data_IF_370455407837
#
_entry.id   IF_370455407837
#
_cell.length_a   1.000
_cell.length_b   1.000
_cell.length_c   1.000
_cell.angle_alpha   90.00
_cell.angle_beta   90.00
_cell.angle_gamma   90.00
#
_symmetry.space_group_name_H-M   'P 1'
#
loop_
_entity.id
_entity.type
_entity.pdbx_description
1 polymer ?
#
# COMPACT_ATOMS: atom_id res chain seq x y z
N UNK A 1 -10.05 41.79 49.36
CA UNK A 1 -9.92 41.91 48.12
C UNK A 1 -11.59 42.89 47.44
N UNK A 2 -11.71 44.01 46.66
CA UNK A 2 -12.88 44.32 46.56
C UNK A 2 -13.78 43.20 45.87
N UNK A 3 -15.38 43.60 46.14
CA UNK A 3 -15.77 42.26 45.66
C UNK A 3 -16.11 42.56 44.00
N UNK A 4 -15.37 43.99 43.67
CA UNK A 4 -16.00 44.39 42.47
C UNK A 4 -14.53 43.64 41.36
N UNK A 5 -13.82 43.61 42.40
CA UNK A 5 -12.17 43.09 41.96
C UNK A 5 -12.08 41.54 41.80
N UNK A 6 -12.46 41.02 42.86
CA UNK A 6 -13.28 39.22 42.53
C UNK A 6 -14.17 39.21 41.07
N UNK A 7 -14.92 39.95 40.90
CA UNK A 7 -16.18 39.77 40.05
C UNK A 7 -15.42 40.08 38.94
N UNK A 8 -14.47 40.95 38.64
CA UNK A 8 -14.06 41.53 37.11
C UNK A 8 -12.53 40.28 37.25
N UNK A 9 -12.08 39.60 37.77
CA UNK A 9 -11.45 38.13 37.78
C UNK A 9 -12.01 37.06 37.60
N UNK A 10 -13.75 37.22 37.92
CA UNK A 10 -14.01 35.75 37.44
C UNK A 10 -14.83 36.00 36.11
N UNK A 11 -15.36 36.77 35.97
CA UNK A 11 -15.77 37.63 34.31
C UNK A 11 -15.15 37.37 33.32
N UNK A 12 -13.38 37.92 33.54
CA UNK A 12 -12.46 37.03 32.35
C UNK A 12 -11.73 36.18 32.48
N UNK A 13 -12.34 35.15 33.68
CA UNK A 13 -11.97 33.89 33.79
C UNK A 13 -13.01 32.95 32.73
N UNK A 14 -14.28 33.61 32.95
CA UNK A 14 -15.08 32.81 31.88
C UNK A 14 -14.99 33.10 30.42
N UNK A 15 -14.55 34.59 30.28
CA UNK A 15 -14.42 35.09 29.03
C UNK A 15 -13.45 34.53 28.15
N UNK A 16 -12.15 34.17 28.94
CA UNK A 16 -10.97 33.06 28.53
C UNK A 16 -11.51 32.12 28.11
N UNK A 17 -12.10 31.43 28.92
CA UNK A 17 -12.70 29.59 28.84
C UNK A 17 -13.66 30.04 27.54
N UNK A 18 -14.60 30.51 27.33
CA UNK A 18 -15.51 31.12 26.26
C UNK A 18 -14.91 31.10 24.86
N UNK A 19 -13.72 31.88 24.87
CA UNK A 19 -13.21 32.31 23.65
C UNK A 19 -11.96 31.02 23.07
N UNK A 20 -11.38 30.76 24.45
CA UNK A 20 -10.26 29.15 24.22
C UNK A 20 -11.12 28.03 24.11
N UNK A 21 -12.35 27.90 23.94
CA UNK A 21 -13.32 26.68 24.02
C UNK A 21 -13.67 27.22 22.28
N UNK A 22 -13.89 28.00 21.63
CA UNK A 22 -14.30 28.46 20.73
C UNK A 22 -13.09 28.64 19.69
N UNK A 23 -11.85 28.94 20.08
CA UNK A 23 -10.88 29.19 19.50
C UNK A 23 -9.97 27.18 19.30
N UNK A 24 -10.59 26.37 20.41
CA UNK A 24 -10.10 25.38 20.34
C UNK A 24 -11.05 24.10 19.24
N UNK A 25 -12.28 24.89 19.38
CA UNK A 25 -13.18 23.93 18.29
C UNK A 25 -12.72 24.37 16.85
N UNK A 26 -12.71 25.72 16.63
CA UNK A 26 -12.24 26.36 15.27
C UNK A 26 -11.22 25.44 14.54
N UNK A 27 -9.88 25.85 15.82
CA UNK A 27 -8.90 25.61 15.40
C UNK A 27 -8.80 23.21 14.75
N UNK A 28 -9.31 22.55 15.85
CA UNK A 28 -9.67 21.25 15.54
C UNK A 28 -10.78 21.30 13.92
N UNK A 29 -11.78 21.44 14.30
CA UNK A 29 -12.62 21.84 12.99
C UNK A 29 -11.60 22.55 11.36
N UNK A 30 -10.91 23.41 11.54
CA UNK A 30 -9.98 23.79 10.61
C UNK A 30 -8.74 23.27 10.22
N UNK A 31 -8.07 22.05 11.11
CA UNK A 31 -7.12 21.02 11.20
C UNK A 31 -7.69 19.79 10.77
N UNK A 32 -9.01 19.38 10.94
CA UNK A 32 -9.88 18.61 10.04
C UNK A 32 -10.11 18.57 8.15
N UNK A 33 -10.35 20.08 8.13
CA UNK A 33 -10.59 20.51 6.75
C UNK A 33 -9.34 20.64 6.00
N UNK A 34 -8.01 21.12 6.84
CA UNK A 34 -6.92 21.07 5.96
C UNK A 34 -6.32 19.30 6.31
N UNK A 35 -6.25 18.95 6.88
CA UNK A 35 -5.99 17.54 6.96
C UNK A 35 -6.81 16.85 6.22
N UNK A 36 -8.19 16.83 5.26
CA UNK A 36 -9.25 16.85 4.59
C UNK A 36 -8.81 17.35 3.60
N UNK A 37 -8.05 18.46 2.95
CA UNK A 37 -7.73 19.07 2.30
C UNK A 37 -6.33 17.94 1.74
N UNK A 38 -5.31 18.17 2.48
CA UNK A 38 -4.33 17.40 2.18
C UNK A 38 -4.44 15.97 1.92
N UNK A 39 -5.43 15.51 2.29
CA UNK A 39 -5.48 14.09 1.87
C UNK A 39 -6.16 13.94 1.18
N UNK A 40 -7.00 15.25 0.17
CA UNK A 40 -8.04 14.89 -0.93
C UNK A 40 -6.76 15.63 -2.37
N UNK A 41 -5.39 16.43 -1.87
CA UNK A 41 -4.20 17.01 -2.84
C UNK A 41 -3.27 16.34 -2.97
N UNK A 42 -2.72 15.69 -1.43
CA UNK A 42 -1.60 15.01 -0.75
C UNK A 42 -1.38 13.42 -1.18
N UNK A 43 -2.29 13.14 -0.62
CA UNK A 43 -2.36 11.26 -0.27
C UNK A 43 -3.05 11.09 -1.24
N UNK A 44 -4.23 11.81 -2.67
CA UNK A 44 -4.66 11.34 -3.39
C UNK A 44 -4.26 11.57 -4.85
N UNK A 45 -3.50 12.55 -5.27
CA UNK A 45 -3.06 12.85 -6.52
C UNK A 45 -1.86 12.09 -6.37
N UNK A 46 -2.22 11.04 -7.51
CA UNK A 46 -0.96 10.27 -8.29
C UNK A 46 -0.18 11.12 -9.28
N UNK A 47 1.22 11.33 -9.02
CA UNK A 47 1.50 12.16 -10.24
C UNK A 47 1.92 11.31 -11.38
N UNK A 48 2.00 10.00 -11.69
CA UNK A 48 2.54 9.35 -12.20
C UNK A 48 1.25 8.21 -12.83
N UNK A 49 0.46 8.00 -14.34
CA UNK A 49 -0.43 7.55 -14.23
C UNK A 49 0.54 5.82 -14.53
N UNK A 50 -0.48 4.86 -13.79
CA UNK A 50 -0.08 3.74 -13.70
C UNK A 50 -0.31 3.08 -15.45
N UNK A 51 1.27 2.81 -15.56
CA UNK A 51 1.30 2.41 -16.86
C UNK A 51 1.88 1.43 -16.43
N UNK A 52 1.13 0.20 -17.19
CA UNK A 52 1.65 -1.21 -16.95
C UNK A 52 2.72 -1.49 -15.54
N UNK A 53 2.65 -2.37 -14.51
CA UNK A 53 3.52 -2.73 -13.55
C UNK A 53 4.77 -1.06 -12.68
N UNK A 54 4.16 -0.32 -12.63
CA UNK A 54 4.78 1.01 -11.93
C UNK A 54 3.88 1.08 -10.84
N UNK A 55 4.20 1.37 -9.75
CA UNK A 55 3.57 1.38 -8.40
C UNK A 55 2.83 2.84 -8.37
N UNK A 56 1.53 2.83 -7.70
CA UNK A 56 0.95 4.05 -7.31
C UNK A 56 1.72 5.25 -6.40
N UNK A 57 2.58 6.13 -6.87
CA UNK A 57 2.95 7.04 -6.08
C UNK A 57 2.30 8.34 -5.64
N UNK A 58 1.74 8.71 -4.41
CA UNK A 58 1.57 9.57 -4.21
C UNK A 58 2.50 10.56 -3.56
N UNK A 59 1.95 11.97 -4.06
CA UNK A 59 2.83 13.30 -3.91
C UNK A 59 3.43 13.32 -2.53
N UNK A 60 2.80 12.69 -1.37
CA UNK A 60 3.53 12.66 -0.16
C UNK A 60 5.29 11.64 -0.50
N UNK A 61 5.02 10.53 -1.28
CA UNK A 61 5.79 9.19 -1.68
C UNK A 61 7.12 9.92 -2.47
N UNK A 62 5.95 10.78 -3.48
CA UNK A 62 7.05 11.00 -4.71
C UNK A 62 8.27 12.10 -3.60
N UNK A 63 7.44 13.30 -2.84
CA UNK A 63 8.68 14.09 -1.93
C UNK A 63 9.51 13.49 -1.10
N UNK A 64 9.37 12.23 -0.47
CA UNK A 64 10.33 11.53 0.71
C UNK A 64 11.42 10.97 -0.46
N UNK A 65 10.70 9.99 -1.73
CA UNK A 65 12.12 10.06 -2.65
C UNK A 65 12.61 11.07 -3.07
N UNK A 66 12.50 11.95 -3.79
CA UNK A 66 13.14 13.29 -3.98
C UNK A 66 13.95 13.31 -3.03
N UNK A 67 13.72 13.91 -1.74
CA UNK A 67 14.02 13.91 -0.24
C UNK A 67 15.37 13.29 -0.28
N UNK A 68 15.05 11.43 -0.40
CA UNK A 68 16.22 10.91 0.03
C UNK A 68 17.13 10.90 -1.42
N UNK A 69 16.68 11.00 -1.98
CA UNK A 69 17.67 10.87 -3.50
C UNK A 69 18.72 12.17 -3.16
N UNK A 70 18.41 13.66 -2.83
CA UNK A 70 18.81 14.56 -2.91
C UNK A 70 19.86 14.88 -1.32
N UNK A 71 19.46 13.96 -0.06
CA UNK A 71 20.31 13.54 0.76
C UNK A 71 21.18 12.38 0.73
N UNK A 72 21.33 11.74 -0.20
CA UNK A 72 22.18 11.32 -0.96
C UNK A 72 23.15 11.51 -1.57
N UNK A 73 22.70 12.41 -2.93
CA UNK A 73 23.53 13.01 -3.36
C UNK A 73 24.42 14.21 -2.61
N UNK A 74 23.64 14.93 -1.46
CA UNK A 74 24.39 15.82 -0.67
C UNK A 74 25.24 15.49 -0.03
N UNK A 75 25.32 13.91 0.52
CA UNK A 75 25.95 13.25 1.55
C UNK A 75 27.65 12.86 0.86
N UNK A 76 27.60 12.34 -0.35
CA UNK A 76 28.52 12.22 -1.23
C UNK A 76 29.40 13.05 -2.30
N UNK A 77 28.31 14.19 -2.46
CA UNK A 77 29.44 15.40 -2.96
C UNK A 77 29.55 16.84 -1.84
N UNK A 78 29.04 17.04 -1.10
CA UNK A 78 29.10 18.54 -0.27
C UNK A 78 30.73 18.28 0.34
N UNK A 79 31.59 19.14 -0.05
CA UNK A 79 32.68 20.01 0.23
C UNK A 79 33.83 18.16 -0.44
N UNK A 80 33.66 18.06 -0.93
CA UNK A 80 34.35 16.83 -1.75
C UNK A 80 35.37 17.88 -2.43
N UNK A 81 36.70 17.44 -2.25
CA UNK A 81 37.95 18.02 -2.91
C UNK A 81 39.11 16.53 -3.36
N UNK A 82 38.96 15.99 -3.28
CA UNK A 82 39.45 14.57 -4.24
C UNK A 82 38.48 13.45 -4.80
N UNK A 83 39.20 12.25 -5.74
CA UNK A 83 38.58 11.81 -5.94
C UNK A 83 38.57 9.97 -5.31
N UNK A 84 39.69 10.39 -4.64
CA UNK A 84 39.66 8.91 -3.54
C UNK A 84 38.89 9.43 -2.47
N UNK A 85 38.46 10.77 -1.95
CA UNK A 85 37.85 10.91 -0.61
C UNK A 85 35.95 10.82 -1.11
N UNK A 86 35.76 10.92 -2.24
CA UNK A 86 34.70 10.98 -3.28
C UNK A 86 34.24 9.72 -2.82
N UNK A 87 35.02 8.92 -3.89
CA UNK A 87 34.76 7.24 -4.13
C UNK A 87 34.92 6.71 -2.63
N UNK A 88 35.12 7.14 -1.53
CA UNK A 88 35.37 6.57 0.04
C UNK A 88 33.86 7.14 0.60
N UNK A 89 33.59 7.71 -0.14
CA UNK A 89 32.10 8.42 0.43
C UNK A 89 30.90 7.71 0.18
N UNK A 90 30.73 7.53 -1.30
CA UNK A 90 29.71 6.67 -2.16
C UNK A 90 30.06 4.91 -2.06
N UNK A 91 31.41 4.40 -1.17
CA UNK A 91 31.07 3.46 -0.64
C UNK A 91 30.33 3.07 0.84
N UNK A 92 30.67 4.25 1.60
CA UNK A 92 30.09 4.55 2.71
C UNK A 92 28.42 4.34 2.66
N UNK A 93 28.21 5.59 1.17
CA UNK A 93 26.33 5.50 1.25
C UNK A 93 26.07 4.29 0.89
N UNK A 94 26.78 3.64 -0.11
CA UNK A 94 26.39 2.63 -0.48
C UNK A 94 26.02 1.52 0.51
N UNK A 95 26.80 1.18 1.34
CA UNK A 95 26.48 0.13 2.26
C UNK A 95 25.66 0.36 3.30
N UNK A 96 25.19 1.83 3.60
CA UNK A 96 24.11 2.55 4.48
C UNK A 96 23.01 2.15 3.95
N UNK A 97 22.91 2.20 2.31
CA UNK A 97 21.54 1.92 1.51
C UNK A 97 21.58 0.75 1.40
N UNK A 98 22.04 -0.59 1.18
CA UNK A 98 22.25 -1.53 1.67
C UNK A 98 21.60 -2.39 2.15
N UNK A 99 21.90 -2.09 3.63
CA UNK A 99 21.27 -2.45 4.84
C UNK A 99 19.24 -2.48 4.71
N UNK A 100 18.87 -1.32 4.29
CA UNK A 100 17.32 -1.81 4.38
C UNK A 100 17.17 -2.44 3.19
N UNK A 101 17.53 -2.52 2.33
CA UNK A 101 17.28 -3.61 1.03
C UNK A 101 17.10 -5.19 1.49
N UNK A 102 18.16 -5.52 2.09
CA UNK A 102 18.02 -7.05 2.99
C UNK A 102 17.15 -7.17 3.64
N UNK A 103 16.50 -6.57 4.50
CA UNK A 103 15.34 -7.10 5.58
C UNK A 103 14.01 -7.27 4.33
N UNK A 104 14.01 -7.06 3.00
CA UNK A 104 12.86 -7.90 1.91
C UNK A 104 11.97 -7.13 1.76
N UNK A 105 11.37 -6.81 0.83
CA UNK A 105 9.49 -6.28 1.05
C UNK A 105 8.58 -6.54 1.65
N UNK A 106 8.32 -8.04 1.46
CA UNK A 106 7.40 -8.99 2.12
C UNK A 106 7.90 -9.80 3.69
N UNK A 107 8.52 -9.06 3.51
CA UNK A 107 9.34 -10.60 4.95
C UNK A 107 9.43 -9.70 6.03
N UNK A 108 9.17 -8.70 6.08
CA UNK A 108 10.03 -7.71 6.90
C UNK A 108 9.25 -7.24 7.83
N UNK A 109 8.97 -7.65 9.36
CA UNK A 109 8.36 -7.57 10.46
C UNK A 109 8.69 -6.24 10.74
N UNK A 110 9.82 -5.38 10.96
CA UNK A 110 10.47 -4.37 11.16
C UNK A 110 9.91 -2.76 10.49
N UNK A 111 9.99 -3.36 9.07
CA UNK A 111 8.88 -2.12 8.78
C UNK A 111 7.54 -2.24 8.84
N UNK A 112 6.84 -3.27 9.14
CA UNK A 112 5.07 -3.45 9.40
C UNK A 112 5.37 -2.89 10.47
N UNK A 113 5.49 -3.67 11.91
CA UNK A 113 5.26 -3.76 13.14
C UNK A 113 5.96 -2.41 13.87
N UNK A 114 7.40 -1.68 13.47
CA UNK A 114 7.85 -0.60 14.04
C UNK A 114 7.64 0.41 13.41
N UNK A 115 7.59 0.92 12.37
CA UNK A 115 7.51 1.68 11.71
C UNK A 115 6.20 2.11 10.75
N UNK A 116 5.25 0.76 11.06
CA UNK A 116 4.16 1.21 10.38
C UNK A 116 3.87 1.37 9.13
N UNK A 117 4.49 1.27 7.93
CA UNK A 117 4.77 1.60 6.40
C UNK A 117 3.70 0.22 5.81
N UNK A 118 3.05 0.65 4.94
CA UNK A 118 2.50 -0.13 3.96
C UNK A 118 3.04 -0.83 3.31
N UNK A 119 2.74 -2.27 2.42
CA UNK A 119 3.72 -2.55 1.56
C UNK A 119 3.79 -2.16 0.37
N UNK A 120 2.97 -1.26 0.02
CA UNK A 120 3.46 -0.56 -1.39
C UNK A 120 3.91 0.85 -0.93
N UNK A 121 4.06 1.54 0.29
CA UNK A 121 5.20 2.11 0.17
C UNK A 121 6.92 1.71 0.31
N UNK A 122 6.65 0.43 1.14
CA UNK A 122 8.13 -0.65 1.38
C UNK A 122 8.38 -1.14 0.07
N UNK A 123 7.54 -1.29 -0.89
CA UNK A 123 8.09 -1.91 -2.31
C UNK A 123 8.65 -0.46 -2.83
N UNK A 124 7.76 0.20 -2.98
CA UNK A 124 8.69 1.78 -3.69
C UNK A 124 9.73 2.01 -2.85
N UNK A 125 10.21 2.33 -1.67
CA UNK A 125 11.56 2.42 -0.82
C UNK A 125 12.41 2.11 -1.08
N UNK A 126 12.28 -0.32 -1.25
CA UNK A 126 13.04 -0.62 -1.81
C UNK A 126 13.24 -0.81 -3.11
N UNK A 127 12.76 -0.56 -4.17
CA UNK A 127 13.24 -0.47 -5.81
C UNK A 127 14.44 1.21 -5.72
N UNK A 128 13.57 2.74 -4.73
CA UNK A 128 14.12 3.66 -5.09
C UNK A 128 15.56 3.30 -4.64
N UNK A 129 15.40 3.03 -2.83
CA UNK A 129 16.98 2.62 -2.28
C UNK A 129 17.60 1.68 -3.35
N UNK A 130 17.14 0.05 -3.97
CA UNK A 130 18.51 -0.23 -4.84
C UNK A 130 18.58 0.48 -6.09
N UNK A 131 18.20 1.36 -6.81
CA UNK A 131 18.55 2.17 -7.55
C UNK A 131 19.85 3.30 -7.09
N UNK A 132 19.83 3.88 -6.29
CA UNK A 132 20.46 4.88 -5.25
C UNK A 132 21.64 3.71 -5.07
N UNK A 133 21.61 2.79 -4.69
CA UNK A 133 22.33 2.03 -4.39
C UNK A 133 23.35 1.21 -5.67
N UNK A 134 22.41 1.11 -6.69
CA UNK A 134 23.43 0.62 -7.74
C UNK A 134 24.25 1.91 -8.23
N UNK A 135 23.36 3.14 -8.37
CA UNK A 135 24.48 4.22 -8.89
C UNK A 135 25.68 4.30 -7.97
N UNK A 136 25.33 4.53 -6.72
CA UNK A 136 26.80 4.46 -5.60
C UNK A 136 27.26 3.35 -6.21
N UNK A 137 26.98 2.20 -6.51
CA UNK A 137 28.14 1.46 -6.35
C UNK A 137 29.04 1.34 -8.06
N UNK A 138 28.38 1.50 -8.83
CA UNK A 138 28.87 1.89 -10.23
C UNK A 138 29.80 2.87 -9.96
N UNK A 139 29.44 4.02 -9.78
CA UNK A 139 30.04 5.09 -9.64
C UNK A 139 31.67 5.07 -8.29
N UNK A 140 31.41 4.34 -7.32
CA UNK A 140 32.30 3.85 -6.91
C UNK A 140 33.57 2.96 -7.61
N UNK A 141 32.63 2.08 -8.29
CA UNK A 141 33.39 0.71 -8.54
C UNK A 141 34.37 1.64 -10.05
N UNK A 142 33.82 2.34 -10.47
CA UNK A 142 34.16 3.08 -11.68
C UNK A 142 35.77 4.02 -11.29
N UNK A 143 35.52 4.74 -9.86
CA UNK A 143 36.27 5.80 -9.60
C UNK A 143 37.91 4.91 -8.84
N UNK A 144 37.46 3.83 -8.48
CA UNK A 144 38.38 2.61 -7.81
C UNK A 144 39.33 2.00 -9.08
N UNK A 145 38.22 1.72 -10.12
CA UNK A 145 39.19 1.33 -11.35
C UNK A 145 40.10 2.45 -11.99
N UNK A 146 39.53 3.73 -11.83
CA UNK A 146 40.59 4.82 -12.56
C UNK A 146 41.82 4.92 -11.43
N UNK A 147 41.75 4.71 -10.39
CA UNK A 147 42.76 5.07 -9.36
C UNK A 147 43.61 3.58 -9.11
N UNK A 148 43.43 2.66 -9.16
CA UNK A 148 44.06 1.34 -9.68
C UNK A 148 44.29 1.47 -10.81
N UNK A 149 44.76 2.01 -11.91
CA UNK A 149 45.59 1.94 -13.03
C UNK A 149 44.57 0.34 -14.03
N UNK A 150 43.69 0.58 -13.72
CA UNK A 150 42.80 -0.58 -15.05
C UNK A 150 42.97 -1.61 -14.53
N UNK A 151 43.32 -2.32 -13.37
CA UNK A 151 43.72 -3.41 -12.32
C UNK A 151 42.34 -4.12 -11.21
N UNK A 152 41.91 -5.10 -12.32
CA UNK A 152 40.27 -5.78 -11.53
C UNK A 152 41.12 -7.11 -11.25
N UNK A 153 40.65 -7.18 -9.76
CA UNK A 153 40.28 -8.05 -8.59
C UNK A 153 39.32 -9.64 -9.39
N UNK A 154 39.51 -10.73 -9.65
CA UNK A 154 38.53 -11.61 -9.17
C UNK A 154 37.69 -11.43 -8.40
N UNK A 155 37.41 -11.19 -7.55
CA UNK A 155 36.12 -10.99 -6.07
C UNK A 155 35.73 -9.20 -7.18
N UNK A 156 35.96 -8.79 -7.05
CA UNK A 156 35.40 -7.25 -8.09
C UNK A 156 35.07 -7.54 -9.21
N UNK A 157 35.43 -8.54 -9.97
CA UNK A 157 35.20 -9.03 -11.17
C UNK A 157 33.50 -9.88 -11.10
N UNK A 158 33.49 -10.66 -10.27
CA UNK A 158 32.40 -11.73 -9.79
C UNK A 158 31.47 -10.72 -8.84
N UNK A 159 31.52 -9.38 -7.95
CA UNK A 159 30.81 -8.57 -7.93
C UNK A 159 29.96 -7.99 -8.85
N UNK A 160 30.90 -7.22 -9.80
CA UNK A 160 30.25 -6.51 -11.07
C UNK A 160 29.13 -7.63 -11.64
N UNK A 161 29.64 -8.76 -12.28
CA UNK A 161 29.08 -9.86 -12.63
C UNK A 161 27.18 -10.03 -12.13
N UNK A 162 27.31 -10.20 -10.66
CA UNK A 162 26.41 -10.55 -9.83
C UNK A 162 25.17 -8.73 -9.98
N UNK A 163 25.96 -8.04 -9.93
CA UNK A 163 25.34 -6.88 -9.64
C UNK A 163 24.77 -6.47 -11.30
N UNK A 164 25.30 -6.60 -12.71
CA UNK A 164 24.74 -6.82 -13.37
C UNK A 164 23.64 -7.79 -13.81
N UNK A 165 23.76 -9.06 -13.25
CA UNK A 165 22.71 -9.89 -13.68
C UNK A 165 21.41 -9.48 -12.60
N UNK A 166 21.94 -9.36 -11.59
CA UNK A 166 20.49 -8.29 -10.71
C UNK A 166 19.62 -6.91 -11.38
N UNK A 167 20.32 -6.36 -12.09
CA UNK A 167 20.07 -5.04 -12.88
C UNK A 167 19.16 -6.18 -14.30
N UNK A 168 19.29 -7.02 -14.81
CA UNK A 168 18.60 -7.24 -15.95
C UNK A 168 17.67 -8.03 -15.63
N UNK A 169 17.78 -8.68 -14.56
CA UNK A 169 16.70 -9.74 -14.11
C UNK A 169 14.99 -8.50 -12.99
N UNK A 170 15.93 -7.57 -12.59
CA UNK A 170 15.03 -6.28 -12.51
C UNK A 170 14.69 -5.35 -13.12
N UNK A 171 15.35 -5.46 -14.50
CA UNK A 171 14.74 -4.72 -15.36
C UNK A 171 12.89 -5.16 -15.84
N UNK A 172 12.31 -4.22 -16.06
CA UNK A 172 10.47 -4.14 -16.09
C UNK A 172 9.90 -4.93 -16.98
N UNK A 173 10.50 -4.88 -17.79
CA UNK A 173 9.75 -6.34 -19.46
C UNK A 173 10.58 -7.86 -18.89
N UNK A 174 11.55 -8.25 -18.23
CA UNK A 174 11.84 -9.29 -17.83
C UNK A 174 11.34 -9.86 -16.71
N UNK A 175 10.89 -8.86 -15.77
CA UNK A 175 10.04 -9.53 -14.55
C UNK A 175 8.93 -9.46 -14.61
N UNK A 176 8.08 -8.94 -15.94
CA UNK A 176 6.56 -9.39 -16.11
C UNK A 176 6.65 -10.51 -16.74
N UNK A 177 7.46 -10.81 -17.47
CA UNK A 177 7.15 -12.14 -17.96
C UNK A 177 7.90 -13.23 -17.48
N UNK A 178 8.90 -13.27 -16.80
CA UNK A 178 9.47 -14.53 -15.99
C UNK A 178 9.48 -13.80 -14.53
N UNK A 179 7.92 -13.51 -13.81
CA UNK A 179 7.85 -13.31 -12.30
C UNK A 179 8.93 -14.37 -11.63
N UNK A 180 8.37 -15.46 -11.65
CA UNK A 180 9.19 -16.20 -10.52
C UNK A 180 10.51 -16.42 -10.75
N UNK A 181 11.12 -16.79 -12.35
CA UNK A 181 12.15 -16.65 -12.11
C UNK A 181 13.10 -15.36 -11.87
N UNK A 182 12.63 -13.92 -11.69
CA UNK A 182 13.24 -12.85 -11.01
C UNK A 182 12.88 -13.30 -9.89
N UNK A 183 12.40 -13.56 -8.93
CA UNK A 183 11.81 -13.53 -7.93
C UNK A 183 13.06 -14.51 -7.18
N UNK A 184 13.27 -15.73 -7.46
CA UNK A 184 13.80 -17.09 -7.13
C UNK A 184 15.44 -16.10 -7.34
N UNK A 185 15.91 -15.89 -8.56
CA UNK A 185 17.13 -15.67 -9.02
C UNK A 185 17.36 -14.46 -7.98
N UNK A 186 16.32 -13.15 -8.27
CA UNK A 186 17.04 -11.97 -7.23
C UNK A 186 17.18 -12.01 -6.09
N UNK A 187 16.82 -13.26 -5.25
CA UNK A 187 16.89 -13.40 -3.87
C UNK A 187 18.45 -14.75 -3.71
N UNK A 188 18.41 -15.23 -4.43
CA UNK A 188 20.00 -15.96 -4.46
C UNK A 188 21.22 -14.95 -4.78
N UNK A 189 20.62 -13.76 -5.84
CA UNK A 189 21.80 -13.60 -6.82
C UNK A 189 22.09 -12.40 -5.19
N UNK A 190 20.66 -11.23 -4.53
CA UNK A 190 21.14 -11.12 -3.20
C UNK A 190 21.83 -11.70 -2.24
N UNK A 191 21.94 -12.58 -2.18
CA UNK A 191 22.22 -12.97 -0.95
C UNK A 191 23.84 -13.56 -1.38
N UNK A 192 24.19 -14.02 -2.68
CA UNK A 192 25.72 -13.72 -2.88
C UNK A 192 26.11 -12.72 -3.01
N UNK A 193 25.73 -11.88 -3.38
CA UNK A 193 26.38 -10.82 -3.36
C UNK A 193 26.83 -9.98 -1.79
N UNK A 194 25.67 -10.25 -0.76
CA UNK A 194 26.07 -9.74 0.38
C UNK A 194 27.29 -10.64 1.07
N UNK A 195 27.18 -11.91 0.65
CA UNK A 195 28.44 -12.59 1.07
C UNK A 195 30.12 -12.18 0.43
N UNK A 196 29.87 -11.83 -1.18
CA UNK A 196 31.19 -11.47 -1.62
C UNK A 196 31.04 -9.85 -1.35
N UNK A 197 30.16 -8.76 -0.60
CA UNK A 197 30.53 -7.64 0.02
C UNK A 197 31.08 -7.76 1.30
N UNK A 198 30.69 -8.75 1.58
CA UNK A 198 31.56 -9.42 3.26
C UNK A 198 32.88 -9.17 2.85
N UNK A 199 33.16 -10.58 2.18
CA UNK A 199 34.44 -10.61 2.05
C UNK A 199 34.88 -9.36 1.43
N UNK A 200 34.97 -8.48 0.43
CA UNK A 200 35.65 -7.15 -0.07
C UNK A 200 35.63 -6.42 1.29
N UNK A 201 34.96 -6.26 1.70
CA UNK A 201 35.10 -5.27 3.07
C UNK A 201 35.37 -5.38 4.38
N UNK A 202 35.64 -7.08 4.70
CA UNK A 202 36.55 -7.65 5.79
C UNK A 202 37.98 -7.75 5.47
N UNK A 203 38.82 -7.15 4.24
CA UNK A 203 39.64 -6.50 3.92
C UNK A 203 40.48 -5.53 4.53
N UNK A 204 39.03 -4.26 4.70
CA UNK A 204 39.26 -2.77 5.17
C UNK A 204 39.06 -3.17 6.78
N UNK A 205 38.46 -3.88 7.38
CA UNK A 205 38.14 -3.38 8.67
C UNK A 205 37.45 -2.28 9.28
N UNK A 206 36.40 -2.45 8.61
CA UNK A 206 35.87 -1.00 8.65
C UNK A 206 34.39 -1.04 9.70
N UNK A 207 33.73 -0.45 10.37
CA UNK A 207 32.39 -0.42 10.77
C UNK A 207 31.00 -0.73 10.44
N UNK A 208 31.57 -0.67 8.44
CA UNK A 208 30.82 -0.98 7.78
C UNK A 208 30.94 -2.26 7.43
N UNK A 209 31.57 -3.66 8.23
CA UNK A 209 31.68 -5.17 8.38
C UNK A 209 30.60 -5.70 9.45
N UNK A 210 30.63 -4.72 10.47
CA UNK A 210 29.29 -5.06 11.86
C UNK A 210 27.93 -4.63 10.98
N UNK A 211 28.07 -3.46 10.67
CA UNK A 211 26.86 -2.59 10.08
C UNK A 211 26.05 -3.91 8.81
N UNK A 212 27.00 -4.81 7.79
CA UNK A 212 26.11 -5.97 6.91
C UNK A 212 26.04 -6.99 7.80
N UNK A 213 26.94 -7.82 9.03
CA UNK A 213 26.79 -8.85 9.35
C UNK A 213 25.62 -8.62 10.68
N UNK A 214 25.34 -7.30 11.22
CA UNK A 214 24.00 -7.38 11.60
C UNK A 214 22.71 -7.23 11.19
N UNK A 215 22.79 -6.45 10.06
CA UNK A 215 21.76 -6.80 8.61
C UNK A 215 21.31 -7.70 8.32
N UNK A 216 22.06 -8.91 8.06
CA UNK A 216 22.22 -10.10 7.76
C UNK A 216 21.92 -10.85 8.70
N UNK A 217 21.97 -11.17 9.89
CA UNK A 217 21.79 -11.82 11.30
C UNK A 217 20.75 -11.51 11.32
N UNK A 218 20.05 -10.00 11.38
CA UNK A 218 18.35 -9.81 11.34
C UNK A 218 17.88 -10.79 10.16
N UNK A 219 17.64 -10.19 9.64
CA UNK A 219 17.14 -10.67 8.24
C UNK A 219 17.40 -12.37 8.69
N UNK A 220 18.13 -13.19 8.65
CA UNK A 220 18.22 -14.66 9.06
C UNK A 220 16.81 -14.71 10.09
N UNK A 221 17.28 -14.03 10.72
CA UNK A 221 16.30 -14.25 12.71
C UNK A 221 14.56 -14.04 12.03
N UNK A 222 14.01 -13.23 11.23
CA UNK A 222 13.28 -12.76 10.86
C UNK A 222 12.98 -13.88 9.33
N UNK A 223 13.71 -14.20 8.91
CA UNK A 223 13.66 -15.23 7.48
C UNK A 223 13.27 -16.60 8.08
N UNK A 224 14.04 -16.97 9.33
CA UNK A 224 14.11 -18.34 10.24
C UNK A 224 12.14 -18.17 11.01
N UNK A 225 11.89 -17.08 11.56
CA UNK A 225 10.43 -17.11 12.14
C UNK A 225 9.38 -17.17 11.12
N UNK A 226 9.70 -16.47 10.17
CA UNK A 226 8.67 -16.77 8.85
C UNK A 226 8.33 -18.17 8.20
N UNK A 227 9.84 -19.04 8.33
CA UNK A 227 9.56 -20.46 8.03
C UNK A 227 8.89 -20.93 8.85
N UNK A 228 9.37 -20.64 10.32
CA UNK A 228 8.93 -21.87 11.16
C UNK A 228 7.48 -21.48 11.52
N UNK A 229 6.62 -20.41 10.88
CA UNK A 229 5.47 -20.88 10.55
C UNK A 229 4.43 -20.63 9.20
N UNK A 230 5.63 -21.30 8.80
CA UNK A 230 5.17 -21.88 7.08
C UNK A 230 3.38 -22.58 6.61
N UNK A 231 2.76 -21.99 6.53
CA UNK A 231 1.46 -22.28 7.01
C UNK A 231 0.42 -23.13 5.60
N UNK A 232 0.66 -22.37 4.52
CA UNK A 232 -0.35 -22.70 3.49
C UNK A 232 -0.44 -23.95 2.66
N UNK A 233 0.35 -24.97 2.84
CA UNK A 233 0.45 -26.18 2.06
C UNK A 233 0.10 -27.22 2.79
N UNK A 234 0.63 -27.26 4.32
CA UNK A 234 0.30 -28.15 5.32
C UNK A 234 -1.32 -27.63 6.10
N UNK A 235 -2.21 -26.37 6.08
CA UNK A 235 -3.42 -26.10 6.62
C UNK A 235 -3.96 -27.32 5.78
N UNK A 236 -4.30 -27.36 4.32
CA UNK A 236 -5.05 -28.17 3.16
C UNK A 236 -5.06 -29.38 3.41
N UNK A 237 -4.12 -30.37 4.51
CA UNK A 237 -4.27 -31.45 4.67
C UNK A 237 -4.25 -31.78 6.10
N UNK A 238 -4.31 -31.04 6.97
CA UNK A 238 -4.24 -31.15 8.54
C UNK A 238 -5.66 -31.41 8.84
N UNK A 239 -5.80 -32.44 8.93
CA UNK A 239 -7.45 -33.05 10.08
C UNK A 239 -8.19 -31.69 11.30
N UNK A 240 -9.59 -31.61 11.31
CA UNK A 240 -9.92 -30.91 11.67
C UNK A 240 -10.14 -30.28 13.32
N UNK A 241 -8.46 -30.60 13.83
CA UNK A 241 -8.51 -30.22 15.27
C UNK A 241 -7.11 -30.01 15.27
N UNK A 242 -6.65 -29.02 14.75
CA UNK A 242 -5.41 -28.49 14.69
C UNK A 242 -5.36 -26.80 15.77
N UNK A 243 -4.57 -26.63 16.84
CA UNK A 243 -4.15 -25.06 17.74
C UNK A 243 -4.31 -24.41 16.24
N UNK A 244 -4.46 -23.69 16.28
CA UNK A 244 -4.18 -22.22 15.63
C UNK A 244 -3.51 -21.18 16.23
N UNK A 245 -2.40 -20.74 15.64
CA UNK A 245 -2.06 -19.24 16.24
C UNK A 245 -2.05 -18.07 14.95
N UNK A 246 -2.91 -17.52 15.75
CA UNK A 246 -3.37 -15.83 14.93
C UNK A 246 -2.42 -14.84 15.01
N UNK A 247 -1.74 -14.24 14.27
CA UNK A 247 -1.06 -13.24 13.91
C UNK A 247 -1.53 -11.86 13.12
N UNK A 248 -2.08 -10.99 14.03
CA UNK A 248 -2.95 -9.91 13.19
C UNK A 248 -3.35 -9.08 14.35
N UNK A 249 -4.25 -7.97 13.59
CA UNK A 249 -4.20 -7.65 12.46
C UNK A 249 -3.27 -6.62 12.14
N UNK A 250 -2.53 -6.37 10.83
CA UNK A 250 -1.56 -6.22 10.00
C UNK A 250 -1.95 -4.88 9.72
N UNK A 251 -3.22 -3.98 9.98
CA UNK A 251 -3.87 -2.75 9.31
C UNK A 251 -4.81 -2.69 10.02
N UNK A 252 -5.02 -1.25 10.03
CA UNK A 252 -6.11 -0.41 10.35
C UNK A 252 -6.70 0.31 9.27
N UNK A 253 -8.26 -0.74 8.70
CA UNK A 253 -8.55 -0.24 7.55
C UNK A 253 -9.17 1.00 8.48
N UNK A 254 -9.93 1.42 6.96
CA UNK A 254 -10.77 2.52 7.39
C UNK A 254 -11.99 2.44 8.12
N UNK A 255 -12.46 3.27 9.20
CA UNK A 255 -14.04 3.52 9.62
C UNK A 255 -14.49 3.96 8.70
N UNK A 256 -16.11 3.08 8.20
CA UNK A 256 -17.17 3.63 8.03
C UNK A 256 -18.21 4.26 8.91
N UNK A 257 -18.11 3.89 9.94
CA UNK A 257 -19.25 4.08 11.06
C UNK A 257 -19.78 5.53 11.39
N UNK A 258 -18.84 6.54 11.11
CA UNK A 258 -19.08 8.01 11.13
C UNK A 258 -19.85 8.57 9.88
N UNK A 259 -19.65 7.81 8.88
CA UNK A 259 -20.96 8.20 7.67
C UNK A 259 -22.34 7.86 7.62
N UNK A 260 -23.27 8.22 6.89
CA UNK A 260 -24.55 7.95 6.31
C UNK A 260 -24.37 7.45 5.58
N UNK A 261 -23.47 7.18 4.61
CA UNK A 261 -23.63 6.53 3.14
C UNK A 261 -22.36 5.94 3.16
N UNK A 262 -22.16 4.71 3.25
CA UNK A 262 -20.75 3.65 2.73
C UNK A 262 -21.04 2.46 1.13
N UNK A 263 -20.28 3.32 0.10
CA UNK A 263 -20.42 2.75 -1.16
C UNK A 263 -19.00 1.70 -1.13
N UNK A 264 -18.96 0.80 -1.60
CA UNK A 264 -18.24 -0.16 -2.15
C UNK A 264 -17.82 -0.67 -3.11
N UNK A 265 -16.77 -0.46 -4.15
CA UNK A 265 -16.17 -0.73 -5.57
C UNK A 265 -15.35 -1.63 -5.73
N UNK A 266 -15.83 -2.83 -5.90
CA UNK A 266 -14.98 -4.48 -6.23
C UNK A 266 -14.70 -4.31 -7.68
N UNK A 267 -13.58 -4.90 -8.25
CA UNK A 267 -13.49 -5.65 -9.25
C UNK A 267 -12.97 -6.89 -8.96
N UNK A 268 -13.68 -8.23 -9.51
CA UNK A 268 -13.02 -9.46 -9.41
C UNK A 268 -13.16 -9.56 -8.02
N UNK A 269 -11.55 -9.96 -7.65
CA UNK A 269 -11.44 -10.66 -6.13
C UNK A 269 -11.07 -9.78 -5.49
N UNK A 270 -11.18 -8.45 -5.83
CA UNK A 270 -11.87 -7.11 -4.78
C UNK A 270 -12.44 -7.48 -3.90
N UNK A 271 -13.37 -7.95 -4.07
CA UNK A 271 -14.72 -7.78 -3.11
C UNK A 271 -14.46 -8.22 -2.02
N UNK A 272 -13.29 -9.37 -1.91
CA UNK A 272 -12.81 -9.68 -0.65
C UNK A 272 -12.77 -8.93 0.21
N UNK A 273 -11.98 -7.67 0.00
CA UNK A 273 -11.79 -6.35 0.69
C UNK A 273 -12.85 -5.90 1.76
N UNK A 274 -14.02 -6.05 0.62
CA UNK A 274 -15.42 -5.83 1.19
C UNK A 274 -16.30 -6.41 2.26
N UNK A 275 -16.11 -7.62 1.89
CA UNK A 275 -17.06 -8.12 2.92
C UNK A 275 -17.13 -7.86 4.35
N UNK A 276 -16.31 -8.31 4.82
CA UNK A 276 -15.75 -8.10 6.47
C UNK A 276 -16.14 -6.50 6.62
N UNK A 277 -15.52 -5.30 5.96
CA UNK A 277 -16.29 -4.53 6.04
C UNK A 277 -17.44 -3.90 6.30
N UNK A 278 -18.60 -4.64 5.15
CA UNK A 278 -19.58 -4.64 5.21
C UNK A 278 -20.54 -5.19 6.07
N UNK A 279 -20.36 -6.24 6.78
CA UNK A 279 -20.49 -7.17 7.60
C UNK A 279 -20.35 -6.56 9.16
N UNK A 280 -19.28 -5.85 9.33
CA UNK A 280 -19.24 -5.42 10.58
C UNK A 280 -20.21 -3.67 10.57
N UNK A 281 -20.09 -3.11 9.45
CA UNK A 281 -21.08 -2.32 9.36
C UNK A 281 -22.69 -2.06 9.38
N UNK A 282 -23.39 -3.44 8.90
CA UNK A 282 -24.25 -4.27 9.01
C UNK A 282 -24.58 -4.50 10.71
N UNK A 283 -23.84 -5.43 11.24
CA UNK A 283 -23.50 -5.43 12.86
C UNK A 283 -24.09 -3.76 13.66
N UNK A 284 -22.77 -3.25 13.21
CA UNK A 284 -23.04 -2.06 14.01
C UNK A 284 -24.08 -1.16 13.84
N UNK A 285 -25.10 -0.86 12.53
CA UNK A 285 -25.87 -0.74 12.18
C UNK A 285 -27.36 -1.22 13.14
N UNK A 286 -27.10 -2.37 13.26
CA UNK A 286 -28.34 -3.45 14.21
C UNK A 286 -28.17 -2.87 15.19
N UNK A 287 -27.03 -2.82 15.65
CA UNK A 287 -26.52 -2.03 17.14
C UNK A 287 -26.69 -0.96 17.55
N UNK A 288 -27.14 -0.09 16.57
CA UNK A 288 -27.40 1.38 16.81
C UNK A 288 -26.05 2.34 17.35
N UNK A 289 -24.52 1.67 16.59
CA UNK A 289 -23.58 2.17 16.82
C UNK A 289 -22.71 2.47 15.89
N UNK A 290 -23.35 2.61 14.64
CA UNK A 290 -22.87 3.33 13.18
C UNK A 290 -24.01 3.98 13.00
N UNK A 291 -23.82 5.65 12.33
CA UNK A 291 -24.21 6.67 11.64
C UNK A 291 -25.26 5.78 10.51
N UNK A 292 -24.25 4.91 9.92
CA UNK A 292 -24.45 4.42 8.55
C UNK A 292 -25.93 4.04 7.91
N UNK A 293 -26.82 4.54 7.33
CA UNK A 293 -28.08 4.28 6.89
C UNK A 293 -28.15 3.75 5.63
N UNK A 294 -26.87 3.61 4.71
CA UNK A 294 -27.28 3.26 3.34
C UNK A 294 -25.54 2.66 2.76
N UNK A 295 -25.97 1.28 2.79
CA UNK A 295 -24.63 0.56 2.24
C UNK A 295 -24.82 -0.37 0.85
N UNK A 296 -23.74 0.32 0.01
CA UNK A 296 -23.99 -0.06 -1.58
C UNK A 296 -22.81 -0.66 -1.79
N UNK A 297 -22.93 -2.12 -2.53
CA UNK A 297 -22.03 -2.75 -3.20
C UNK A 297 -22.28 -2.62 -4.44
N UNK A 298 -20.59 -1.84 -5.30
CA UNK A 298 -20.71 -2.14 -6.74
C UNK A 298 -19.75 -3.07 -6.96
N UNK A 299 -20.04 -4.27 -7.62
CA UNK A 299 -19.10 -5.33 -7.75
C UNK A 299 -19.15 -5.70 -9.44
N UNK A 300 -17.96 -5.92 -10.09
CA UNK A 300 -17.75 -5.62 -11.14
C UNK A 300 -16.70 -7.09 -11.69
N UNK A 301 -17.90 -8.07 -12.26
CA UNK A 301 -17.00 -9.43 -12.72
C UNK A 301 -16.07 -9.47 -13.37
N UNK A 302 -14.72 -10.21 -13.18
CA UNK A 302 -13.86 -10.60 -14.34
C UNK A 302 -14.32 -11.69 -15.02
N UNK A 303 -14.76 -13.11 -14.05
CA UNK A 303 -15.04 -14.24 -14.62
C UNK A 303 -16.22 -14.67 -13.75
N UNK A 304 -16.91 -15.70 -14.30
CA UNK A 304 -18.49 -16.29 -13.43
C UNK A 304 -18.02 -16.60 -12.86
N UNK A 305 -16.80 -17.54 -12.45
CA UNK A 305 -16.45 -18.35 -11.76
C UNK A 305 -16.11 -17.63 -9.99
N UNK A 306 -15.94 -16.19 -10.34
CA UNK A 306 -15.51 -15.41 -9.15
C UNK A 306 -16.87 -15.27 -8.10
N UNK A 307 -18.16 -15.12 -9.17
CA UNK A 307 -19.37 -15.12 -8.53
C UNK A 307 -19.88 -16.28 -7.77
N UNK A 308 -19.31 -17.76 -7.80
CA UNK A 308 -19.90 -18.87 -7.20
C UNK A 308 -19.72 -18.92 -5.81
N UNK A 309 -18.11 -18.52 -5.17
CA UNK A 309 -17.88 -18.52 -4.30
C UNK A 309 -18.37 -17.31 -3.32
N UNK A 310 -18.51 -16.19 -3.92
CA UNK A 310 -18.80 -14.74 -3.29
C UNK A 310 -20.57 -14.99 -2.76
N UNK A 311 -21.30 -15.22 -3.76
CA UNK A 311 -22.63 -15.63 -3.69
C UNK A 311 -23.08 -15.95 -2.29
N UNK A 312 -22.45 -17.40 -1.58
CA UNK A 312 -22.38 -17.25 -0.32
C UNK A 312 -22.30 -16.45 0.80
N UNK A 313 -21.06 -15.86 0.51
CA UNK A 313 -21.08 -14.39 1.56
C UNK A 313 -21.78 -13.61 1.30
N UNK A 314 -22.42 -13.28 0.47
CA UNK A 314 -23.33 -11.87 0.36
C UNK A 314 -24.88 -12.35 0.83
N UNK A 315 -25.16 -13.96 0.54
CA UNK A 315 -26.32 -14.50 1.32
C UNK A 315 -26.24 -14.10 2.58
N UNK A 316 -25.37 -14.71 3.74
CA UNK A 316 -25.14 -14.50 4.67
C UNK A 316 -25.12 -12.99 5.17
N UNK A 317 -24.51 -11.81 4.25
CA UNK A 317 -24.56 -10.57 4.94
C UNK A 317 -26.06 -9.82 4.72
N UNK A 318 -27.01 -10.34 3.98
CA UNK A 318 -28.44 -9.94 3.55
C UNK A 318 -29.23 -10.46 4.37
N UNK A 319 -28.64 -11.86 5.13
CA UNK A 319 -28.94 -12.38 6.12
C UNK A 319 -29.51 -11.26 7.41
N UNK A 320 -27.98 -10.42 7.71
CA UNK A 320 -27.65 -9.99 8.59
C UNK A 320 -28.39 -8.63 8.77
N UNK A 321 -28.88 -8.44 7.21
CA UNK A 321 -29.43 -7.20 7.29
C UNK A 321 -30.70 -7.06 7.35
N UNK A 322 -31.48 -6.83 8.94
CA UNK A 322 -32.38 -7.00 9.01
C UNK A 322 -33.50 -5.18 8.77
N UNK A 323 -32.76 -4.48 8.83
CA UNK A 323 -33.22 -3.22 8.30
C UNK A 323 -33.24 -2.86 6.92
N UNK A 324 -33.37 -3.63 6.33
CA UNK A 324 -32.38 -3.44 4.36
C UNK A 324 -32.06 -2.02 3.94
N UNK A 325 -30.77 -1.96 5.03
CA UNK A 325 -29.51 -0.71 4.07
C UNK A 325 -28.71 -1.43 3.20
N UNK A 326 -28.84 -2.23 3.07
CA UNK A 326 -28.00 -2.61 1.96
C UNK A 326 -28.29 -3.15 0.15
N UNK A 327 -27.49 -2.74 -0.54
CA UNK A 327 -28.09 -2.65 -1.51
C UNK A 327 -26.72 -3.70 -2.68
N UNK A 328 -26.78 -4.16 -3.21
CA UNK A 328 -25.76 -4.80 -3.94
C UNK A 328 -26.25 -4.78 -5.45
N UNK A 329 -24.96 -4.29 -6.70
CA UNK A 329 -25.15 -4.11 -8.05
C UNK A 329 -23.98 -4.99 -8.46
N UNK A 330 -24.39 -5.93 -9.22
CA UNK A 330 -23.45 -6.74 -9.58
C UNK A 330 -23.32 -6.67 -11.22
N UNK A 331 -22.26 -6.11 -11.89
CA UNK A 331 -21.78 -5.83 -13.45
C UNK A 331 -21.13 -6.82 -14.13
N UNK A 332 -21.09 -7.55 -15.32
CA UNK A 332 -20.43 -8.36 -15.95
C UNK A 332 -21.22 -9.74 -16.05
N UNK A 333 -22.28 -10.30 -16.10
CA UNK A 333 -22.84 -11.64 -16.58
C UNK A 333 -23.45 -11.18 -17.83
N UNK A 334 -23.03 -12.02 -18.41
CA UNK A 334 -24.07 -12.19 -20.04
C UNK A 334 -25.59 -12.78 -19.76
N UNK A 335 -26.13 -12.53 -18.79
CA UNK A 335 -27.44 -13.03 -18.58
C UNK A 335 -27.65 -11.18 -18.44
N UNK A 336 -29.00 -11.65 -19.60
CA UNK A 336 -30.43 -10.97 -19.84
C UNK A 336 -30.92 -10.39 -18.22
N UNK A 337 -31.57 -9.13 -18.15
CA UNK A 337 -31.80 -9.03 -16.85
C UNK A 337 -33.11 -10.42 -16.54
N UNK A 338 -32.27 -11.13 -16.16
CA UNK A 338 -33.30 -12.30 -15.22
C UNK A 338 -33.39 -12.04 -13.95
N UNK A 339 -34.56 -11.83 -13.35
CA UNK A 339 -34.72 -11.62 -12.04
C UNK A 339 -34.27 -13.24 -11.54
N UNK A 340 -33.52 -12.85 -10.65
CA UNK A 340 -33.69 -14.45 -9.62
C UNK A 340 -34.85 -14.83 -9.15
N UNK A 341 -35.47 -16.27 -9.76
CA UNK A 341 -36.11 -16.61 -9.09
C UNK A 341 -36.50 -16.54 -7.27
N UNK A 342 -35.57 -15.48 -6.79
CA UNK A 342 -35.77 -15.72 -5.25
C UNK A 342 -35.81 -14.55 -4.69
N UNK A 343 -37.07 -14.18 -4.26
CA UNK A 343 -37.23 -13.18 -3.38
C UNK A 343 -36.56 -12.30 -2.40
N UNK A 344 -35.75 -11.36 -3.22
CA UNK A 344 -34.96 -10.60 -2.45
C UNK A 344 -34.61 -8.69 -3.13
N UNK A 345 -35.22 -7.84 -2.68
CA UNK A 345 -35.58 -6.77 -3.94
C UNK A 345 -34.31 -5.90 -4.05
N UNK A 346 -33.28 -6.16 -3.58
CA UNK A 346 -31.71 -5.45 -3.51
C UNK A 346 -30.51 -5.81 -4.36
N UNK A 347 -31.04 -7.17 -4.53
CA UNK A 347 -29.60 -7.41 -5.95
C UNK A 347 -30.43 -6.98 -7.39
N UNK A 348 -28.88 -6.29 -7.91
CA UNK A 348 -29.21 -5.81 -9.16
C UNK A 348 -28.41 -6.58 -10.18
N UNK A 349 -29.03 -7.07 -11.35
CA UNK A 349 -27.78 -7.75 -12.12
C UNK A 349 -27.74 -6.48 -13.10
N UNK A 350 -26.67 -5.80 -13.54
CA UNK A 350 -26.16 -5.18 -14.84
C UNK A 350 -25.31 -5.72 -15.90
N UNK A 351 -26.00 -5.34 -16.96
CA UNK A 351 -25.11 -5.70 -18.26
C UNK A 351 -23.66 -5.41 -17.83
N UNK A 352 -22.91 -5.35 -19.37
CA UNK A 352 -21.39 -5.32 -19.60
C UNK A 352 -20.99 -4.45 -19.11
N UNK A 353 -21.52 -3.11 -19.08
CA UNK A 353 -21.07 -1.81 -19.15
C UNK A 353 -21.87 -1.37 -18.12
N UNK A 354 -21.12 -0.46 -17.22
CA UNK A 354 -21.73 0.41 -16.25
C UNK A 354 -21.29 1.69 -15.94
N UNK A 355 -21.36 2.82 -16.69
CA UNK A 355 -20.73 4.23 -16.12
C UNK A 355 -20.69 4.42 -14.37
N UNK A 356 -19.54 4.01 -14.01
CA UNK A 356 -18.97 4.10 -12.63
C UNK A 356 -19.26 5.52 -12.33
N UNK A 357 -19.60 6.43 -12.81
CA UNK A 357 -19.58 8.05 -12.80
C UNK A 357 -21.05 8.07 -12.02
N UNK A 358 -21.56 7.46 -13.09
CA UNK A 358 -23.48 7.82 -12.66
C UNK A 358 -23.99 6.84 -12.00
N UNK A 359 -23.85 5.48 -11.18
CA UNK A 359 -23.56 5.20 -10.15
C UNK A 359 -23.05 5.82 -8.42
N UNK A 360 -21.96 6.24 -9.28
CA UNK A 360 -21.94 7.24 -8.04
C UNK A 360 -22.59 8.45 -7.90
N UNK A 361 -23.12 9.46 -8.47
CA UNK A 361 -24.07 10.25 -8.56
C UNK A 361 -25.26 10.40 -8.01
N UNK A 362 -26.32 8.86 -8.57
CA UNK A 362 -27.01 8.03 -7.98
C UNK A 362 -27.22 7.80 -6.84
N UNK A 363 -25.74 7.15 -6.55
CA UNK A 363 -25.96 6.71 -5.13
C UNK A 363 -25.60 7.80 -4.06
N UNK A 364 -25.12 9.07 -4.57
CA UNK A 364 -24.62 9.99 -3.71
C UNK A 364 -26.12 10.57 -3.07
N UNK A 365 -27.29 11.39 -4.34
CA UNK A 365 -28.03 11.54 -4.58
C UNK A 365 -29.43 10.67 -4.09
N UNK A 366 -29.37 9.65 -3.92
CA UNK A 366 -30.65 8.82 -3.25
C UNK A 366 -30.72 8.34 -1.41
N UNK A 367 -29.78 9.24 -0.66
CA UNK A 367 -29.83 9.79 0.52
C UNK A 367 -29.01 11.01 0.97
N UNK A 368 -29.96 11.97 1.72
CA UNK A 368 -28.86 13.03 2.31
C UNK A 368 -27.81 12.36 3.68
N UNK A 369 -26.81 13.20 3.39
CA UNK A 369 -25.93 12.79 4.48
C UNK A 369 -24.41 12.62 3.67
N UNK A 370 -23.33 12.92 4.55
CA UNK A 370 -21.97 12.31 4.10
C UNK A 370 -21.63 11.03 3.52
N UNK A 371 -20.78 10.88 2.39
CA UNK A 371 -20.66 9.72 1.66
C UNK A 371 -18.83 9.34 1.82
N UNK A 372 -18.76 7.58 2.23
CA UNK A 372 -17.31 7.24 2.24
C UNK A 372 -17.63 6.39 1.17
N UNK A 373 -16.64 6.00 -0.04
CA UNK A 373 -16.85 4.99 -1.08
C UNK A 373 -15.24 4.67 -0.33
N UNK A 374 -15.07 3.02 -0.82
CA UNK A 374 -13.89 2.59 -0.70
C UNK A 374 -13.82 1.56 -2.12
N UNK A 375 -13.01 1.78 -2.64
CA UNK A 375 -12.52 1.02 -4.01
C UNK A 375 -11.20 0.48 -3.74
N UNK A 376 -11.60 -1.39 -4.55
CA UNK A 376 -10.72 -2.46 -4.52
C UNK A 376 -10.85 -3.17 -5.68
N UNK A 377 -9.42 -3.27 -6.41
CA UNK A 377 -9.40 -3.69 -8.31
C UNK A 377 -8.48 -3.42 -8.37
N UNK A 378 -8.57 -3.89 -9.88
CA UNK A 378 -7.34 -3.92 -10.93
C UNK A 378 -6.96 -2.10 -10.93
N UNK A 379 -5.75 -2.24 -10.99
CA UNK A 379 -5.08 -0.32 -10.87
C UNK A 379 -5.85 0.50 -12.16
N UNK A 380 -6.23 -0.05 -12.92
CA UNK A 380 -6.98 0.32 -13.93
C UNK A 380 -8.28 1.11 -13.97
N UNK A 381 -9.09 -0.02 -13.10
CA UNK A 381 -10.48 -0.15 -12.52
C UNK A 381 -10.05 1.11 -11.40
N UNK A 382 -9.65 1.07 -10.70
CA UNK A 382 -9.23 2.32 -9.33
C UNK A 382 -8.95 3.84 -9.72
N UNK A 383 -8.58 3.81 -10.84
CA UNK A 383 -8.56 4.99 -11.70
C UNK A 383 -9.53 5.66 -12.48
N UNK A 384 -10.20 4.76 -12.77
CA UNK A 384 -11.75 5.38 -13.33
C UNK A 384 -12.15 5.83 -12.29
N UNK A 385 -12.50 5.02 -10.96
CA UNK A 385 -13.18 5.19 -10.03
C UNK A 385 -13.15 6.28 -9.60
N UNK A 386 -11.41 6.65 -9.20
CA UNK A 386 -10.66 7.84 -8.81
C UNK A 386 -11.10 9.10 -9.40
N UNK A 387 -11.36 8.89 -10.80
CA UNK A 387 -11.50 9.75 -11.74
C UNK A 387 -13.08 10.48 -11.81
N UNK A 388 -13.78 9.42 -11.75
CA UNK A 388 -15.24 9.57 -11.38
C UNK A 388 -15.66 10.52 -10.29
N UNK A 389 -15.22 9.93 -8.85
CA UNK A 389 -15.14 10.84 -7.79
C UNK A 389 -15.05 12.37 -7.54
N UNK A 390 -13.66 12.33 -8.55
CA UNK A 390 -13.11 13.87 -8.63
C UNK A 390 -14.01 14.68 -9.75
N UNK A 391 -13.98 13.81 -10.59
CA UNK A 391 -15.08 14.75 -11.98
C UNK A 391 -16.36 15.26 -11.13
N UNK A 392 -17.23 14.32 -10.17
CA UNK A 392 -18.26 14.86 -9.04
C UNK A 392 -17.82 15.90 -8.47
N UNK A 393 -19.25 16.84 -8.16
CA UNK A 393 -19.39 18.51 -7.47
C UNK A 393 -19.41 17.58 -6.06
N UNK A 394 -19.84 16.79 -5.73
CA UNK A 394 -20.21 16.11 -4.39
C UNK A 394 -18.39 15.94 -3.61
N UNK A 395 -19.04 16.57 -2.25
CA UNK A 395 -17.92 16.03 -1.16
C UNK A 395 -17.81 14.81 -0.66
N UNK A 396 -17.14 13.55 -1.09
CA UNK A 396 -16.88 12.16 -0.95
C UNK A 396 -15.68 11.96 -0.39
N UNK A 397 -15.47 11.19 0.41
CA UNK A 397 -14.67 10.81 1.22
C UNK A 397 -13.66 9.32 0.59
N UNK A 398 -13.16 9.25 -0.51
CA UNK A 398 -12.25 8.36 -0.95
C UNK A 398 -11.43 7.19 -0.34
N UNK A 399 -11.67 5.81 0.07
CA UNK A 399 -10.50 5.02 0.05
C UNK A 399 -10.20 3.80 -1.26
N UNK A 400 -8.96 3.79 -0.59
CA UNK A 400 -8.38 2.76 -1.87
C UNK A 400 -8.37 1.68 -0.28
N UNK A 401 -8.52 -0.07 -0.70
CA UNK A 401 -8.22 -1.14 -0.47
C UNK A 401 -6.71 -1.64 -1.44
N UNK A 402 -6.18 -2.46 -0.52
CA UNK A 402 -5.04 -2.87 -1.05
C UNK A 402 -5.85 -4.23 -1.67
N UNK A 403 -5.39 -3.69 -2.92
CA UNK A 403 -5.62 -4.78 -3.94
C UNK A 403 -4.65 -5.91 -4.51
N UNK A 404 -4.45 -6.76 -4.16
CA UNK A 404 -3.10 -7.90 -4.37
C UNK A 404 -3.49 -8.63 -5.63
N UNK A 405 -3.21 -8.60 -6.83
CA UNK A 405 -3.06 -9.15 -8.00
C UNK A 405 -2.26 -10.33 -8.93
N UNK A 406 -1.09 -10.14 -8.16
CA UNK A 406 -0.23 -10.76 -8.49
C UNK A 406 -0.25 -12.30 -8.66
N UNK A 407 -1.26 -12.79 -7.61
CA UNK A 407 -1.31 -14.27 -7.47
C UNK A 407 -2.19 -15.46 -8.28
N UNK A 408 -3.20 -14.70 -9.20
CA UNK A 408 -3.51 -15.42 -10.23
C UNK A 408 -3.48 -15.25 -11.37
N UNK A 409 -3.43 -16.29 -12.15
CA UNK A 409 -2.89 -16.50 -13.76
C UNK A 409 -4.17 -16.15 -14.12
N UNK A 410 -5.18 -16.11 -14.26
CA UNK A 410 -6.86 -15.89 -14.65
C UNK A 410 -6.57 -14.01 -14.95
N UNK A 411 -5.99 -12.63 -14.23
CA UNK A 411 -5.75 -11.71 -14.82
C UNK A 411 -5.33 -11.13 -15.60
N UNK A 412 -4.20 -11.65 -15.87
CA UNK A 412 -3.78 -11.62 -17.28
C UNK A 412 -4.14 -11.64 -18.51
N UNK A 413 -4.84 -12.19 -19.11
CA UNK A 413 -5.78 -12.49 -19.86
C UNK A 413 -6.40 -10.95 -20.19
N UNK A 414 -7.40 -9.83 -19.27
CA UNK A 414 -7.97 -9.13 -20.00
C UNK A 414 -7.02 -7.79 -19.98
N UNK A 415 -5.57 -7.77 -19.40
CA UNK A 415 -5.01 -6.27 -19.92
C UNK A 415 -4.59 -5.95 -21.56
N UNK A 416 -4.94 -7.19 -22.18
CA UNK A 416 -5.02 -7.97 -23.23
C UNK A 416 -6.19 -7.30 -24.38
N UNK A 417 -7.32 -7.11 -23.35
CA UNK A 417 -8.58 -7.18 -24.16
C UNK A 417 -9.52 -5.60 -23.71
N UNK A 418 -8.68 -4.67 -22.70
CA UNK A 418 -8.81 -3.79 -22.78
C UNK A 418 -7.84 -2.20 -23.19
N UNK A 419 -7.03 -2.82 -23.85
CA UNK A 419 -6.45 -1.87 -24.95
C UNK A 419 -7.12 -2.12 -26.36
#
# INVERSE_FOLDING_TARGET
MDIAAAYSIALGALLTVFIGWHLAAECTRWRQYLLTLLRKYISQKLIVKRQNGTSDVSIGMAFSVVLFVAANAIGAALSVTTIAELSHRLSMLCTINLVPLFFGVRTSMVASKLCGLSLPTHGLLHRWMGRVFLCEAILHGLLELALANWTISVLETAILSVVSALVVLSILYIRRRAYELFLKSHLVLGLALNGMLWFHLSVLQDLQVVCLSVASGLWVLQTVTWLAHGFSKSLKLCEQHAGILVDGPYGKGPSFEDYDKAMFIASGVGITAHLLAIRSLLRAHNNKTARTRRISLLWVLECKQQESWALEFLYELMKIDTRRIFTILICGSTAKMEQPQLQWPRLWRVGTSTDVRWVIDEEWGAEAGNMAISVCGSPLFEYHVRRAVRASCHDMHLFSSLYQMDESTASKAMVDRLA
#
